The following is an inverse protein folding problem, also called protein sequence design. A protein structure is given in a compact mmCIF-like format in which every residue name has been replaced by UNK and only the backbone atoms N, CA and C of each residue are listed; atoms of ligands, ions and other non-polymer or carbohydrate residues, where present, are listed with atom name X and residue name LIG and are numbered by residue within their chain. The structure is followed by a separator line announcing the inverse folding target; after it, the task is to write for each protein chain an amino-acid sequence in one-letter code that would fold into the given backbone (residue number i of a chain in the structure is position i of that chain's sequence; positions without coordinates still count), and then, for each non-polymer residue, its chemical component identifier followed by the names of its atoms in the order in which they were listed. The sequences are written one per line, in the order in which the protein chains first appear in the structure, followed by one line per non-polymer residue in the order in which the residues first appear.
data_IF_306519081023
#
_entry.id   IF_306519081023
#
_cell.length_a   1.000
_cell.length_b   1.000
_cell.length_c   1.000
_cell.angle_alpha   90.00
_cell.angle_beta   90.00
_cell.angle_gamma   90.00
#
_symmetry.space_group_name_H-M   'P 1'
#
loop_
_entity.id
_entity.type
_entity.pdbx_description
1 polymer ?
#
# COMPACT_ATOMS: atom_id res chain seq x y z
N UNK A 1 -1.45 26.75 -42.11
CA UNK A 1 -2.17 24.90 -41.91
C UNK A 1 -1.39 24.46 -40.44
N UNK A 2 -0.87 25.33 -39.77
CA UNK A 2 -0.07 25.18 -38.77
C UNK A 2 -0.60 24.91 -37.18
N UNK A 3 -1.83 25.25 -37.11
CA UNK A 3 -2.53 25.77 -35.93
C UNK A 3 -3.47 24.43 -35.34
N UNK A 4 -3.32 23.22 -36.33
CA UNK A 4 -4.11 22.53 -35.94
C UNK A 4 -3.50 21.04 -35.00
N UNK A 5 -2.11 20.74 -35.18
CA UNK A 5 -1.66 19.70 -34.53
C UNK A 5 -1.30 20.04 -33.08
N UNK A 6 -1.68 21.26 -32.27
CA UNK A 6 -1.18 21.83 -30.87
C UNK A 6 -2.64 21.49 -29.75
N UNK A 7 -3.82 21.03 -30.58
CA UNK A 7 -4.98 20.91 -29.72
C UNK A 7 -5.22 18.90 -29.41
N UNK A 8 -4.53 18.19 -29.76
CA UNK A 8 -4.79 16.44 -29.63
C UNK A 8 -4.44 16.09 -28.37
N UNK A 9 -3.19 16.51 -27.82
CA UNK A 9 -2.87 15.57 -26.94
C UNK A 9 -3.10 16.53 -25.46
N UNK A 10 -4.40 16.61 -24.98
CA UNK A 10 -4.69 16.68 -23.67
C UNK A 10 -4.57 15.41 -23.22
N UNK A 11 -3.17 15.54 -22.96
CA UNK A 11 -2.59 14.40 -22.04
C UNK A 11 -3.69 13.59 -21.06
N UNK A 12 -3.68 12.23 -21.93
CA UNK A 12 -4.72 11.03 -21.05
C UNK A 12 -3.88 10.77 -19.74
N UNK A 13 -4.90 11.52 -18.76
CA UNK A 13 -4.69 11.05 -17.61
C UNK A 13 -4.16 9.43 -17.29
N UNK A 14 -2.97 9.12 -17.36
CA UNK A 14 -2.97 7.39 -17.66
C UNK A 14 -3.73 6.83 -16.06
N UNK A 15 -3.43 7.34 -14.80
CA UNK A 15 -4.35 7.00 -13.61
C UNK A 15 -5.45 6.61 -13.86
N UNK A 16 -6.52 7.37 -14.97
CA UNK A 16 -7.99 7.35 -15.22
C UNK A 16 -8.44 6.24 -15.39
N UNK A 17 -7.86 5.02 -16.20
CA UNK A 17 -8.71 3.72 -15.99
C UNK A 17 -8.36 3.01 -15.31
N UNK A 18 -7.21 2.66 -14.61
CA UNK A 18 -6.78 1.63 -13.48
C UNK A 18 -7.77 2.24 -12.13
N UNK A 19 -7.97 3.09 -12.05
CA UNK A 19 -8.53 3.99 -10.54
C UNK A 19 -9.84 4.00 -10.81
N UNK A 20 -10.55 4.29 -12.07
CA UNK A 20 -12.08 3.66 -12.25
C UNK A 20 -12.26 2.44 -12.43
N UNK A 21 -11.19 1.52 -12.96
CA UNK A 21 -11.69 -0.25 -13.76
C UNK A 21 -11.59 -0.64 -11.68
N UNK A 22 -10.61 -0.25 -10.43
CA UNK A 22 -10.59 -0.50 -9.19
C UNK A 22 -12.17 -0.21 -8.58
N UNK A 23 -12.86 1.34 -8.85
CA UNK A 23 -13.59 1.75 -8.04
C UNK A 23 -15.19 0.65 -8.91
N UNK A 24 -14.81 0.44 -10.05
CA UNK A 24 -16.50 -0.49 -10.39
C UNK A 24 -16.32 -1.32 -10.37
N UNK A 25 -14.93 -2.30 -10.03
CA UNK A 25 -14.79 -3.45 -9.68
C UNK A 25 -15.08 -3.60 -8.24
N UNK A 26 -14.67 -3.28 -7.34
CA UNK A 26 -15.22 -2.87 -5.90
C UNK A 26 -16.81 -2.81 -5.32
N UNK A 27 -16.67 -2.02 -6.23
CA UNK A 27 -18.53 -1.52 -6.33
C UNK A 27 -19.56 -2.95 -6.75
N UNK A 28 -19.39 -3.73 -7.89
CA UNK A 28 -19.73 -4.85 -8.33
C UNK A 28 -19.55 -5.71 -7.37
N UNK A 29 -18.57 -5.99 -6.51
CA UNK A 29 -18.16 -7.13 -5.81
C UNK A 29 -18.98 -6.58 -4.68
N UNK A 30 -19.11 -5.36 -3.90
CA UNK A 30 -20.13 -5.41 -2.80
C UNK A 30 -21.59 -5.69 -3.15
N UNK A 31 -22.11 -5.18 -4.20
CA UNK A 31 -23.36 -5.16 -4.65
C UNK A 31 -23.66 -7.41 -4.40
N UNK A 32 -22.32 -7.75 -5.23
CA UNK A 32 -22.60 -9.21 -5.65
C UNK A 32 -22.61 -9.98 -3.73
N UNK A 33 -21.54 -9.93 -3.50
CA UNK A 33 -21.38 -10.18 -2.09
C UNK A 33 -22.70 -9.97 -1.74
N UNK A 34 -23.09 -8.52 -1.43
CA UNK A 34 -24.90 -8.11 0.12
C UNK A 34 -25.46 -8.96 -0.65
N UNK A 35 -25.90 -9.82 -2.24
CA UNK A 35 -26.48 -10.50 -2.91
C UNK A 35 -26.83 -11.60 -2.26
N UNK A 36 -25.65 -12.29 -2.21
CA UNK A 36 -25.35 -13.53 -1.97
C UNK A 36 -25.45 -13.55 -0.28
N UNK A 37 -25.72 -12.51 0.32
CA UNK A 37 -25.48 -12.83 2.28
C UNK A 37 -24.11 -12.52 2.94
N UNK A 38 -23.01 -12.61 2.37
CA UNK A 38 -21.34 -12.86 2.19
C UNK A 38 -21.44 -11.12 2.56
N UNK A 39 -21.42 -11.04 3.94
CA UNK A 39 -21.59 -9.45 4.22
C UNK A 39 -19.95 -9.09 4.76
N UNK A 40 -19.04 -10.57 5.53
CA UNK A 40 -17.89 -9.82 5.41
C UNK A 40 -17.20 -9.71 3.92
N UNK A 41 -16.99 -10.13 2.73
CA UNK A 41 -16.59 -9.78 1.65
C UNK A 41 -17.72 -8.40 1.00
N UNK A 42 -18.70 -8.26 1.40
CA UNK A 42 -19.31 -7.30 0.73
C UNK A 42 -18.37 -5.83 1.87
N UNK A 43 -18.20 -6.11 3.12
CA UNK A 43 -17.30 -4.94 4.08
C UNK A 43 -16.31 -4.85 3.32
N UNK A 44 -15.20 -5.45 3.04
CA UNK A 44 -13.64 -5.30 2.82
C UNK A 44 -14.12 -5.16 1.30
N UNK A 45 -15.52 -5.17 0.31
CA UNK A 45 -15.25 -4.42 -0.74
C UNK A 45 -15.64 -3.16 -1.19
N UNK A 46 -16.33 -2.67 -0.15
CA UNK A 46 -16.59 -1.79 0.43
C UNK A 46 -15.77 -0.68 0.99
N UNK A 47 -14.50 -0.97 1.57
CA UNK A 47 -13.59 -0.31 2.24
C UNK A 47 -12.72 -0.03 0.24
N UNK A 48 -13.07 -1.30 0.23
CA UNK A 48 -11.81 -0.86 -1.75
C UNK A 48 -12.79 0.23 -2.08
N UNK A 49 -13.80 0.26 -2.50
CA UNK A 49 -14.93 1.44 -3.19
C UNK A 49 -13.82 2.87 -2.50
N UNK A 50 -14.15 3.01 -0.66
CA UNK A 50 -14.19 4.29 -0.42
C UNK A 50 -11.95 4.64 -0.46
N UNK A 51 -11.43 3.33 -0.43
CA UNK A 51 -9.73 3.50 -0.91
C UNK A 51 -9.70 4.08 -2.43
N UNK A 52 -10.72 3.47 -3.64
CA UNK A 52 -10.68 4.02 -4.43
C UNK A 52 -10.88 5.29 -4.43
N UNK A 53 -11.93 5.87 -4.09
CA UNK A 53 -12.55 7.02 -4.24
C UNK A 53 -11.55 8.38 -3.59
N UNK A 54 -10.94 7.84 -2.48
CA UNK A 54 -9.58 8.96 -2.03
C UNK A 54 -8.63 8.78 -3.06
N UNK A 55 -8.12 7.79 -3.50
CA UNK A 55 -7.18 7.68 -4.33
C UNK A 55 -7.23 8.67 -5.80
N UNK A 56 -8.76 8.53 -6.21
CA UNK A 56 -9.27 9.27 -6.89
C UNK A 56 -9.12 10.70 -6.24
N UNK A 57 -9.80 11.03 -5.33
CA UNK A 57 -9.38 12.63 -4.65
C UNK A 57 -8.31 13.40 -4.69
N UNK A 58 -7.15 12.25 -4.67
CA UNK A 58 -5.96 12.27 -4.04
C UNK A 58 -4.94 12.72 -6.24
N UNK A 59 -5.41 11.73 -6.98
CA UNK A 59 -4.38 12.00 -8.29
C UNK A 59 -5.28 12.83 -8.92
N UNK A 60 -6.75 12.74 -9.09
CA UNK A 60 -7.43 14.02 -10.04
C UNK A 60 -6.94 15.30 -9.69
N UNK A 61 -6.74 15.67 -8.51
CA UNK A 61 -6.22 16.99 -8.07
C UNK A 61 -4.97 17.54 -8.87
N UNK A 62 -4.90 16.56 -9.93
CA UNK A 62 -2.91 16.57 -11.16
C UNK A 62 -2.11 17.25 -10.20
N UNK A 63 -2.20 17.23 -8.84
CA UNK A 63 -0.80 17.00 -7.87
C UNK A 63 -0.11 15.96 -7.68
N UNK A 64 -0.84 14.76 -8.32
CA UNK A 64 0.77 13.74 -8.40
C UNK A 64 0.01 12.78 -9.36
N UNK A 65 1.16 12.41 -10.40
CA UNK A 65 0.97 12.24 -11.33
C UNK A 65 1.41 10.20 -11.17
N UNK A 66 0.95 9.33 -11.63
CA UNK A 66 2.02 8.47 -11.44
C UNK A 66 1.61 7.53 -12.97
N UNK A 67 2.34 6.84 -13.06
CA UNK A 67 2.18 5.88 -14.33
C UNK A 67 1.23 4.71 -14.27
N UNK A 68 0.98 4.60 -15.64
CA UNK A 68 -0.39 3.65 -15.42
C UNK A 68 0.29 2.25 -14.98
N UNK A 69 1.15 1.90 -15.70
CA UNK A 69 1.94 0.18 -14.81
C UNK A 69 1.56 -0.09 -13.89
N UNK A 70 2.23 0.58 -12.46
CA UNK A 70 2.16 0.41 -11.35
C UNK A 70 0.88 0.60 -10.84
N UNK A 71 -0.64 1.09 -11.07
CA UNK A 71 -1.71 1.37 -10.66
C UNK A 71 -2.23 0.37 -11.41
N UNK A 72 -1.43 -0.53 -12.54
CA UNK A 72 -2.37 -1.24 -13.20
C UNK A 72 -2.34 -2.60 -12.17
N UNK A 73 -1.05 -2.85 -12.07
CA UNK A 73 -0.39 -3.91 -11.21
C UNK A 73 -1.09 -3.86 -9.88
N UNK A 74 -1.39 -2.61 -9.26
CA UNK A 74 -1.69 -2.63 -7.89
C UNK A 74 -3.22 -2.87 -7.83
N UNK A 75 -4.29 -2.42 -9.18
CA UNK A 75 -5.24 -3.21 -9.68
C UNK A 75 -5.52 -4.29 -9.16
N UNK A 76 -4.61 -4.65 -10.26
CA UNK A 76 -4.99 -6.35 -10.51
C UNK A 76 -4.52 -7.05 -9.33
N UNK A 77 -3.26 -6.89 -8.52
CA UNK A 77 -2.99 -7.38 -6.94
C UNK A 77 -4.58 -6.76 -6.02
N UNK A 78 -5.59 -5.98 -6.09
CA UNK A 78 -6.42 -5.60 -5.71
C UNK A 78 -7.62 -6.49 -5.39
N UNK A 79 -7.70 -6.67 -6.88
CA UNK A 79 -9.02 -7.65 -7.14
C UNK A 79 -8.44 -9.33 -7.19
N UNK A 80 -7.25 -9.40 -7.41
CA UNK A 80 -7.20 -10.65 -7.14
C UNK A 80 -6.89 -11.44 -5.35
N UNK A 81 -6.94 -10.07 -4.65
CA UNK A 81 -7.48 -9.99 -3.40
C UNK A 81 -9.08 -9.96 -2.72
N UNK A 82 -10.13 -9.61 -3.24
CA UNK A 82 -11.12 -9.10 -2.95
C UNK A 82 -12.13 -10.19 -4.08
N UNK A 83 -11.38 -10.63 -5.31
CA UNK A 83 -12.16 -11.44 -5.36
C UNK A 83 -11.77 -12.88 -5.41
N UNK A 84 -10.54 -13.27 -4.99
CA UNK A 84 -10.06 -14.50 -4.58
C UNK A 84 -10.87 -15.10 -3.06
N UNK A 85 -11.51 -13.85 -2.10
CA UNK A 85 -12.30 -13.97 -1.06
C UNK A 85 -13.44 -13.81 -1.66
N UNK A 86 -14.25 -13.07 -2.60
CA UNK A 86 -15.41 -13.32 -2.76
C UNK A 86 -15.92 -14.55 -4.12
N UNK A 87 -14.89 -14.97 -4.48
CA UNK A 87 -15.16 -16.75 -5.13
C UNK A 87 -14.72 -17.57 -4.36
N UNK A 88 -15.76 -18.67 -4.65
CA UNK A 88 -15.91 -19.86 -3.49
C UNK A 88 -16.42 -19.31 -2.77
N UNK A 89 -16.40 -18.57 -1.60
CA UNK A 89 -17.10 -18.25 -0.28
C UNK A 89 -18.31 -18.62 -0.44
N UNK A 90 -19.01 -19.21 0.64
CA UNK A 90 -20.25 -19.97 0.70
C UNK A 90 -20.65 -19.10 2.48
N UNK A 91 -22.05 -19.06 2.62
CA UNK A 91 -21.82 -18.67 4.52
C UNK A 91 -22.31 -20.33 4.79
N UNK A 92 -22.86 -21.03 3.88
CA UNK A 92 -23.06 -22.65 4.05
C UNK A 92 -23.15 -23.60 3.24
N UNK A 93 -22.51 -25.18 3.18
CA UNK A 93 -22.71 -25.72 2.21
C UNK A 93 -21.16 -25.30 1.06
N UNK A 94 -20.79 -26.19 0.05
CA UNK A 94 -20.46 -25.91 -0.95
C UNK A 94 -20.54 -24.70 -1.51
N UNK A 95 -19.19 -24.39 -1.84
CA UNK A 95 -19.03 -22.95 -2.59
C UNK A 95 -19.63 -23.21 -4.19
N UNK A 96 -20.16 -22.06 -4.69
CA UNK A 96 -20.70 -22.13 -6.13
C UNK A 96 -19.74 -22.98 -7.30
N UNK A 97 -18.21 -23.01 -7.10
CA UNK A 97 -17.82 -23.95 -8.03
C UNK A 97 -17.55 -25.32 -7.19
N UNK A 98 -18.02 -25.53 -6.70
CA UNK A 98 -18.32 -27.15 -6.24
C UNK A 98 -19.03 -28.03 -7.08
N UNK A 99 -18.57 -28.30 -8.53
CA UNK A 99 -18.73 -29.33 -9.41
C UNK A 99 -18.54 -30.70 -9.14
N UNK A 100 -19.05 -32.15 -9.86
CA UNK A 100 -18.89 -33.17 -10.36
C UNK A 100 -18.35 -34.09 -8.98
N UNK A 101 -18.73 -33.75 -7.70
CA UNK A 101 -18.16 -34.46 -6.77
C UNK A 101 -17.13 -34.20 -5.95
N UNK A 102 -16.96 -32.76 -6.81
CA UNK A 102 -15.63 -32.61 -5.72
C UNK A 102 -15.67 -32.05 -4.28
N UNK A 103 -14.76 -32.07 -3.29
CA UNK A 103 -15.37 -31.87 -1.88
C UNK A 103 -14.56 -30.93 -1.64
N UNK A 104 -15.42 -29.81 -0.91
CA UNK A 104 -15.30 -28.88 -0.06
C UNK A 104 -13.41 -28.66 -0.18
N UNK A 105 -12.75 -27.69 -0.22
CA UNK A 105 -11.56 -27.65 -0.11
C UNK A 105 -10.62 -27.68 -1.21
N UNK A 106 -11.40 -28.65 -2.65
CA UNK A 106 -10.22 -28.92 -3.92
C UNK A 106 -10.30 -28.02 -4.61
N UNK A 107 -9.14 -27.95 -5.00
CA UNK A 107 -9.05 -26.80 -6.55
C UNK A 107 -10.12 -25.34 -6.55
N UNK A 108 -11.47 -25.27 -7.51
CA UNK A 108 -12.11 -24.16 -7.11
C UNK A 108 -13.35 -24.54 -6.25
N UNK A 109 -13.51 -25.21 -5.48
CA UNK A 109 -14.52 -25.68 -4.89
C UNK A 109 -14.15 -25.27 -3.19
N UNK A 110 -14.48 -24.56 -3.25
CA UNK A 110 -13.92 -23.28 -2.04
C UNK A 110 -15.10 -23.89 -0.70
N UNK A 111 -14.68 -24.37 0.01
CA UNK A 111 -15.51 -24.28 1.41
C UNK A 111 -15.16 -22.94 2.38
N UNK A 112 -16.51 -22.48 3.09
CA UNK A 112 -16.43 -21.55 4.11
C UNK A 112 -16.46 -19.84 3.86
N UNK A 113 -16.31 -19.00 4.72
CA UNK A 113 -16.49 -17.75 4.36
C UNK A 113 -15.08 -17.12 3.42
N UNK A 114 -14.01 -17.80 3.99
CA UNK A 114 -12.60 -17.58 3.42
C UNK A 114 -12.11 -17.74 1.94
N UNK A 115 -13.41 -18.35 1.25
CA UNK A 115 -13.31 -18.80 -0.21
C UNK A 115 -11.91 -19.79 -0.83
N UNK A 116 -11.75 -18.81 -1.83
CA UNK A 116 -10.17 -19.30 -2.49
C UNK A 116 -9.46 -19.07 -1.67
N UNK A 117 -8.69 -18.17 -0.16
CA UNK A 117 -7.83 -18.46 0.12
C UNK A 117 -8.22 -19.55 1.41
N UNK A 118 -8.84 -20.14 1.33
CA UNK A 118 -8.85 -21.53 2.56
C UNK A 118 -8.12 -22.59 1.50
N UNK A 119 -8.50 -22.53 0.02
CA UNK A 119 -7.70 -23.65 -1.06
C UNK A 119 -6.33 -23.26 -1.42
N UNK A 120 -5.84 -22.27 -0.92
CA UNK A 120 -4.53 -21.30 -1.89
C UNK A 120 -3.65 -20.90 -0.20
N UNK A 121 -3.35 -21.51 0.39
CA UNK A 121 -2.32 -21.11 1.56
C UNK A 121 -1.21 -19.90 0.89
N UNK A 122 -0.91 -20.36 -0.27
CA UNK A 122 0.62 -19.42 -1.34
C UNK A 122 -0.63 -18.16 -1.30
N UNK A 123 -2.25 -17.96 -1.79
CA UNK A 123 -2.91 -16.67 -2.53
C UNK A 123 -2.96 -15.68 -2.10
N UNK A 124 -2.70 -15.35 -0.98
CA UNK A 124 -2.85 -13.90 0.44
C UNK A 124 -1.37 -13.16 0.10
N UNK A 125 -0.46 -14.39 0.24
CA UNK A 125 1.24 -13.92 0.13
C UNK A 125 1.43 -13.77 -0.86
N UNK A 126 0.80 -14.13 -2.03
CA UNK A 126 1.12 -13.58 -3.42
C UNK A 126 0.54 -11.97 -3.61
N UNK A 127 -0.69 -11.70 -2.97
CA UNK A 127 -0.92 -11.14 -3.44
C UNK A 127 -0.89 -9.82 -2.50
N UNK A 128 -0.13 -10.11 -1.66
CA UNK A 128 0.83 -9.32 -0.60
C UNK A 128 1.95 -8.98 -1.43
N UNK A 129 2.84 -9.31 -1.83
CA UNK A 129 3.77 -9.08 -2.73
C UNK A 129 3.84 -9.06 -3.67
N UNK A 130 3.09 -9.18 -4.10
CA UNK A 130 2.50 -8.34 -5.62
C UNK A 130 1.88 -6.87 -5.32
N UNK A 131 1.18 -6.31 -4.52
CA UNK A 131 0.84 -5.23 -3.97
C UNK A 131 2.10 -3.80 -3.36
N UNK A 132 2.63 -4.59 -2.57
CA UNK A 132 3.91 -4.12 -2.04
C UNK A 132 5.11 -3.95 -3.22
N UNK A 133 5.19 -4.44 -4.43
CA UNK A 133 5.56 -4.55 -5.48
C UNK A 133 5.01 -3.27 -6.44
N UNK A 134 4.03 -3.26 -6.63
CA UNK A 134 3.34 -2.52 -7.20
C UNK A 134 3.60 -1.08 -6.59
N UNK A 135 3.08 -1.19 -5.46
CA UNK A 135 3.76 0.50 -4.58
C UNK A 135 5.04 0.68 -4.56
N UNK A 136 5.96 0.27 -4.13
CA UNK A 136 7.31 0.34 -4.51
C UNK A 136 7.59 1.29 -6.15
N UNK A 137 7.39 0.59 -7.11
CA UNK A 137 7.49 0.83 -8.06
C UNK A 137 6.68 2.09 -8.13
N UNK A 138 5.13 2.47 -7.97
CA UNK A 138 4.81 3.72 -8.23
C UNK A 138 5.38 4.76 -7.18
N UNK A 139 5.88 4.61 -6.33
CA UNK A 139 6.94 5.63 -5.62
C UNK A 139 8.10 6.00 -5.83
N UNK A 140 8.83 4.70 -6.77
CA UNK A 140 9.86 4.76 -7.39
C UNK A 140 10.18 5.94 -8.15
N UNK A 141 9.30 5.58 -9.19
CA UNK A 141 8.56 6.66 -10.57
C UNK A 141 8.40 8.19 -9.55
N UNK A 142 7.22 8.03 -8.94
CA UNK A 142 6.48 9.39 -8.28
C UNK A 142 7.51 10.02 -7.66
N UNK A 143 8.81 9.86 -7.07
CA UNK A 143 9.23 10.60 -6.38
C UNK A 143 10.70 11.21 -7.45
N UNK A 144 11.02 10.37 -8.23
CA UNK A 144 11.83 10.47 -9.35
C UNK A 144 11.09 11.86 -9.89
N UNK A 145 9.95 11.46 -10.96
CA UNK A 145 9.21 12.91 -11.48
C UNK A 145 8.81 14.41 -10.63
N UNK A 146 8.64 13.46 -9.24
CA UNK A 146 8.37 14.74 -8.40
C UNK A 146 9.88 15.88 -7.96
N UNK A 147 10.91 14.85 -7.90
CA UNK A 147 12.18 15.64 -8.22
C UNK A 147 12.85 16.31 -9.34
N UNK A 148 12.23 15.70 -10.64
CA UNK A 148 12.22 16.58 -11.74
C UNK A 148 11.72 17.48 -11.47
N UNK A 149 10.14 17.45 -11.79
CA UNK A 149 9.51 18.73 -11.58
C UNK A 149 9.88 19.66 -10.47
N UNK A 150 10.23 19.44 -9.27
CA UNK A 150 10.51 21.09 -8.18
C UNK A 150 11.99 20.82 -8.55
N UNK A 151 13.04 20.38 -9.16
CA UNK A 151 14.07 20.54 -9.38
C UNK A 151 15.31 19.81 -8.12
N UNK A 152 14.91 18.87 -7.52
CA UNK A 152 15.30 18.25 -6.43
C UNK A 152 16.39 17.34 -6.74
N UNK A 153 17.25 17.31 -6.23
CA UNK A 153 18.66 16.21 -6.41
C UNK A 153 19.07 15.37 -5.54
N UNK A 154 17.36 14.40 -5.82
CA UNK A 154 17.07 13.21 -4.87
C UNK A 154 18.57 12.25 -5.61
N UNK A 155 18.78 11.23 -4.71
CA UNK A 155 19.91 10.51 -5.33
C UNK A 155 18.82 9.34 -5.33
N UNK A 156 19.47 7.82 -6.31
CA UNK A 156 18.99 6.67 -6.89
C UNK A 156 18.65 6.06 -5.49
N UNK A 157 19.63 5.88 -4.64
CA UNK A 157 19.33 5.11 -3.40
C UNK A 157 18.93 5.57 -2.30
N UNK A 158 18.43 6.97 -1.86
CA UNK A 158 17.65 8.04 -1.26
C UNK A 158 16.15 7.74 -1.79
N UNK A 159 16.08 8.14 -2.79
CA UNK A 159 14.30 7.33 -4.15
C UNK A 159 14.02 5.97 -3.74
N UNK A 160 15.08 5.07 -3.65
CA UNK A 160 14.74 3.51 -3.60
C UNK A 160 14.15 3.03 -2.34
N UNK A 161 15.65 3.82 -0.88
CA UNK A 161 15.24 3.60 0.70
C UNK A 161 13.90 4.42 0.80
N UNK A 162 13.60 5.52 0.40
CA UNK A 162 11.50 6.18 1.03
C UNK A 162 10.63 5.41 -0.14
N UNK A 163 10.85 4.65 -1.03
CA UNK A 163 9.97 4.09 -1.56
C UNK A 163 9.57 3.07 -1.35
N UNK A 164 10.72 1.69 -0.61
CA UNK A 164 10.48 0.70 -0.06
C UNK A 164 10.51 1.00 1.36
N UNK A 165 10.30 1.68 2.12
CA UNK A 165 10.38 2.25 3.26
C UNK A 165 8.33 2.94 3.22
N UNK A 166 8.08 3.06 2.35
CA UNK A 166 6.99 3.70 2.22
C UNK A 166 6.10 2.24 2.05
N UNK A 167 6.38 1.47 0.83
CA UNK A 167 5.84 0.42 0.53
C UNK A 167 5.50 -0.72 2.13
N UNK A 168 6.97 -0.88 2.54
CA UNK A 168 6.59 -1.91 3.78
C UNK A 168 5.63 -1.20 4.91
N UNK A 169 5.65 0.30 5.01
CA UNK A 169 4.71 1.13 6.12
C UNK A 169 3.56 0.61 5.03
N UNK A 170 2.59 0.66 4.14
CA UNK A 170 1.75 0.37 3.75
C UNK A 170 1.10 -1.20 3.72
N UNK A 171 1.84 -2.04 3.85
CA UNK A 171 1.44 -3.26 4.12
C UNK A 171 1.60 -3.69 5.79
N UNK A 172 2.47 -2.99 6.87
CA UNK A 172 1.91 -2.70 7.82
C UNK A 172 0.50 -2.01 8.14
N UNK A 173 0.50 -1.31 7.62
CA UNK A 173 -0.85 -0.58 7.77
C UNK A 173 -2.05 -0.91 7.42
N UNK A 174 -2.36 -2.02 6.18
CA UNK A 174 -3.11 -3.14 5.73
C UNK A 174 -2.88 -4.50 7.06
N UNK A 175 -2.10 -5.15 7.85
CA UNK A 175 -2.47 -5.49 9.07
C UNK A 175 -2.63 -4.89 9.94
N UNK A 176 -2.65 -3.91 10.27
CA UNK A 176 -3.45 -2.59 11.40
C UNK A 176 -4.84 -2.70 11.12
N UNK A 177 -5.27 -2.15 9.71
CA UNK A 177 -6.95 -2.54 9.50
C UNK A 177 -7.11 -3.95 9.45
N UNK A 178 -6.58 -4.85 8.93
CA UNK A 178 -7.00 -6.69 9.64
C UNK A 178 -7.27 -6.55 11.38
N UNK A 179 -6.08 -5.96 11.80
CA UNK A 179 -6.10 -6.45 13.55
C UNK A 179 -7.37 -5.52 14.05
N UNK A 180 -7.89 -4.92 13.17
CA UNK A 180 -8.57 -3.92 13.89
C UNK A 180 -10.00 -4.10 13.45
N UNK A 181 -10.44 -4.64 12.08
CA UNK A 181 -11.01 -5.80 11.94
C UNK A 181 -11.65 -6.94 12.61
N UNK A 182 -10.83 -7.41 13.14
CA UNK A 182 -10.76 -8.41 14.34
C UNK A 182 -11.61 -8.06 15.53
N UNK A 183 -10.67 -6.66 15.57
CA UNK A 183 -10.89 -6.79 17.72
C UNK A 183 -12.42 -5.75 17.41
N UNK A 184 -12.91 -5.11 16.45
CA UNK A 184 -14.05 -3.98 16.73
C UNK A 184 -15.18 -4.82 15.80
N UNK A 185 -15.14 -5.58 14.94
CA UNK A 185 -16.35 -5.96 13.93
C UNK A 185 -16.30 -8.03 14.62
N UNK A 186 -15.37 -8.55 15.14
CA UNK A 186 -14.86 -9.44 14.78
C UNK A 186 -15.43 -10.36 13.43
N UNK A 187 -15.11 -9.58 12.75
CA UNK A 187 -15.14 -10.32 11.50
C UNK A 187 -14.19 -10.99 10.69
N UNK A 188 -13.14 -11.22 11.10
CA UNK A 188 -12.10 -12.20 10.09
C UNK A 188 -11.96 -13.09 10.99
N UNK A 189 -11.60 -14.34 9.58
CA UNK A 189 -11.48 -16.30 9.65
C UNK A 189 -10.24 -16.11 9.13
N UNK A 190 -9.34 -14.78 8.43
CA UNK A 190 -7.97 -15.23 8.33
C UNK A 190 -6.93 -14.91 8.47
N UNK A 191 -6.96 -14.03 10.07
CA UNK A 191 -6.27 -13.52 11.04
C UNK A 191 -5.35 -14.16 11.61
N UNK A 192 -4.03 -13.73 12.32
CA UNK A 192 -3.98 -14.81 13.27
C UNK A 192 -2.02 -14.50 13.03
N UNK A 193 -1.37 -15.20 13.93
CA UNK A 193 0.21 -14.61 14.59
C UNK A 193 0.76 -15.02 12.64
N UNK A 194 0.81 -16.05 12.37
CA UNK A 194 1.24 -16.61 11.21
C UNK A 194 0.88 -16.14 9.98
N UNK A 195 -0.12 -15.94 9.77
CA UNK A 195 -0.68 -15.17 8.55
C UNK A 195 -0.27 -14.08 8.21
N UNK A 196 -0.61 -12.88 9.78
CA UNK A 196 0.28 -11.87 9.19
C UNK A 196 1.74 -11.47 9.34
N UNK A 197 2.23 -12.36 10.71
CA UNK A 197 4.00 -12.59 9.82
C UNK A 197 4.22 -12.83 8.68
N UNK A 198 4.20 -13.75 8.01
CA UNK A 198 4.22 -13.95 6.73
C UNK A 198 3.95 -13.00 5.74
N UNK A 199 2.45 -12.37 5.75
CA UNK A 199 2.48 -11.12 5.38
C UNK A 199 3.17 -10.08 5.40
N UNK A 200 4.06 -10.06 6.38
CA UNK A 200 4.79 -8.77 6.66
C UNK A 200 6.16 -9.37 5.49
N UNK A 201 6.18 -10.61 5.20
CA UNK A 201 7.84 -11.29 5.22
C UNK A 201 7.23 -11.05 3.44
N UNK A 202 6.21 -11.03 2.65
CA UNK A 202 5.80 -10.73 1.58
C UNK A 202 5.68 -9.73 1.07
N UNK A 203 5.46 -8.69 2.07
CA UNK A 203 5.32 -7.64 1.67
C UNK A 203 6.73 -6.71 1.44
N UNK A 204 7.64 -7.37 2.65
CA UNK A 204 9.51 -6.62 2.75
C UNK A 204 10.05 -6.89 1.42
N UNK A 205 9.54 -8.58 0.65
CA UNK A 205 10.05 -9.05 -0.31
C UNK A 205 9.60 -8.12 -1.73
N UNK A 206 7.94 -8.08 -1.52
CA UNK A 206 7.74 -7.53 -2.69
C UNK A 206 7.99 -6.07 -3.19
N UNK A 207 8.11 -5.22 -1.69
CA UNK A 207 8.85 -3.70 -1.68
C UNK A 207 10.44 -4.12 -2.04
N UNK A 208 10.91 -4.79 -2.02
CA UNK A 208 12.45 -5.08 -2.36
C UNK A 208 12.26 -5.64 -4.10
N UNK A 209 11.47 -6.06 -4.49
CA UNK A 209 11.94 -6.64 -5.89
C UNK A 209 11.27 -5.39 -6.87
N UNK A 210 10.35 -4.34 -6.12
CA UNK A 210 9.47 -3.11 -6.83
C UNK A 210 10.79 -2.17 -6.99
N UNK A 211 11.75 -1.89 -5.88
CA UNK A 211 12.28 -1.28 -5.76
C UNK A 211 13.80 -1.54 -6.84
N UNK A 212 14.15 -2.94 -6.78
CA UNK A 212 15.15 -3.35 -7.60
C UNK A 212 14.71 -3.63 -8.87
N UNK A 213 13.34 -3.38 -9.26
CA UNK A 213 13.12 -3.06 -10.86
C UNK A 213 13.15 -1.60 -11.21
N UNK A 214 12.75 -0.91 -10.24
CA UNK A 214 12.88 0.38 -10.60
C UNK A 214 13.90 1.08 -10.73
N UNK A 215 15.18 0.14 -10.13
CA UNK A 215 16.53 0.98 -9.82
C UNK A 215 17.01 0.58 -10.99
N UNK A 216 16.77 -0.08 -11.76
CA UNK A 216 17.42 -1.09 -13.33
C UNK A 216 16.68 -0.32 -14.47
N UNK A 217 15.20 -0.16 -14.54
CA UNK A 217 14.23 0.51 -15.19
C UNK A 217 14.03 1.77 -15.20
N UNK A 218 14.47 2.40 -14.37
CA UNK A 218 14.14 4.15 -14.56
C UNK A 218 15.29 4.65 -14.80
N UNK A 219 15.19 5.18 -16.63
CA UNK A 219 16.36 5.83 -17.00
C UNK A 219 16.76 7.09 -16.21
N UNK A 220 16.21 7.37 -15.63
CA UNK A 220 16.06 8.91 -14.77
C UNK A 220 17.53 8.25 -13.57
N UNK A 221 17.72 7.11 -13.41
CA UNK A 221 18.88 6.78 -12.41
C UNK A 221 20.06 6.94 -13.01
N UNK A 222 20.25 6.74 -14.32
CA UNK A 222 21.75 7.04 -14.82
C UNK A 222 21.94 8.32 -15.17
N UNK A 223 21.17 8.94 -15.04
CA UNK A 223 21.67 10.75 -14.89
C UNK A 223 21.96 11.29 -14.04
N UNK A 224 21.62 10.54 -12.53
CA UNK A 224 21.40 11.44 -11.28
C UNK A 224 23.04 11.93 -10.97
N UNK A 225 23.27 12.68 -11.14
CA UNK A 225 24.01 13.74 -10.63
C UNK A 225 24.28 14.07 -9.18
N UNK A 226 24.29 13.63 -8.25
CA UNK A 226 24.50 14.05 -6.75
C UNK A 226 25.55 13.96 -6.26
N UNK A 227 26.34 15.52 -5.45
CA UNK A 227 26.91 15.60 -5.06
C UNK A 227 26.82 15.39 -3.70
N UNK A 228 25.85 15.25 -3.12
CA UNK A 228 25.19 14.72 -1.88
C UNK A 228 25.20 15.94 -0.80
N UNK A 229 24.92 17.24 -1.37
CA UNK A 229 25.17 18.04 -0.52
C UNK A 229 23.93 19.26 -0.39
N UNK A 230 23.08 18.77 -1.78
CA UNK A 230 21.51 19.09 -1.80
C UNK A 230 20.50 18.80 -0.59
N UNK A 231 19.79 19.67 -0.10
CA UNK A 231 19.35 20.38 0.48
C UNK A 231 18.01 19.21 0.52
N UNK A 232 17.82 18.49 1.72
CA UNK A 232 16.30 17.11 1.77
C UNK A 232 15.28 17.88 1.47
N UNK A 233 14.20 17.79 0.58
CA UNK A 233 12.82 18.58 0.41
C UNK A 233 12.04 17.89 2.10
N UNK A 234 11.43 18.97 2.02
CA UNK A 234 10.29 18.75 3.48
C UNK A 234 9.63 17.29 3.28
N UNK A 235 8.61 17.40 1.92
CA UNK A 235 7.89 16.00 1.88
C UNK A 235 8.52 14.55 1.93
N UNK A 236 10.11 14.91 1.66
CA UNK A 236 10.60 13.75 1.86
C UNK A 236 11.11 13.27 3.49
N UNK A 237 11.24 14.30 4.14
CA UNK A 237 11.66 14.33 5.14
C UNK A 237 10.37 13.72 6.01
N UNK A 238 8.92 14.68 6.07
CA UNK A 238 8.04 14.02 6.27
C UNK A 238 7.61 12.43 5.85
N UNK A 239 7.72 11.98 4.88
CA UNK A 239 7.24 10.77 4.32
C UNK A 239 8.32 9.93 5.24
N UNK A 240 10.01 10.08 5.12
CA UNK A 240 10.50 9.03 5.75
C UNK A 240 9.90 8.99 7.25
N UNK A 241 9.88 10.16 7.99
CA UNK A 241 9.81 10.05 9.12
C UNK A 241 8.49 9.54 9.61
N UNK A 242 7.28 9.20 8.23
CA UNK A 242 5.97 8.53 8.69
C UNK A 242 6.39 7.18 8.44
N UNK A 243 7.29 6.76 7.64
CA UNK A 243 7.16 5.03 7.04
C UNK A 243 8.24 4.64 7.67
N UNK A 244 9.17 5.20 8.31
CA UNK A 244 10.16 4.91 8.97
C UNK A 244 9.75 3.85 10.37
N UNK A 245 8.71 4.02 10.95
CA UNK A 245 8.85 3.44 12.43
C UNK A 245 7.83 2.01 11.91
N UNK A 246 7.49 2.04 10.76
CA UNK A 246 6.25 0.67 10.28
C UNK A 246 7.36 -0.24 9.70
N UNK A 247 8.61 0.47 8.58
CA UNK A 247 9.58 -0.13 8.58
C UNK A 247 10.32 -0.99 9.11
N UNK A 248 10.73 -0.71 10.74
CA UNK A 248 11.14 -1.06 11.03
C UNK A 248 10.62 -2.07 12.33
N UNK A 249 9.18 -1.78 12.08
CA UNK A 249 8.28 -2.74 13.05
C UNK A 249 8.07 -3.95 12.02
N UNK A 250 7.57 -3.76 11.01
CA UNK A 250 7.71 -4.80 9.45
C UNK A 250 8.48 -5.78 9.87
N UNK A 251 9.89 -5.06 9.70
CA UNK A 251 11.51 -5.70 9.58
C UNK A 251 11.70 -6.51 11.25
N UNK A 252 11.07 -6.28 12.02
CA UNK A 252 11.64 -6.97 13.05
C UNK A 252 10.40 -8.20 13.25
N UNK A 253 9.74 -8.06 12.87
CA UNK A 253 8.55 -8.94 13.01
C UNK A 253 8.77 -9.80 12.08
N UNK A 254 9.01 -9.54 10.90
CA UNK A 254 9.58 -10.43 9.75
C UNK A 254 10.74 -11.25 9.96
N UNK A 255 11.63 -10.83 10.68
CA UNK A 255 12.96 -11.36 11.15
C UNK A 255 12.52 -12.28 12.65
N UNK A 256 11.46 -11.98 13.16
CA UNK A 256 11.19 -12.43 14.64
C UNK A 256 10.53 -14.04 13.92
N UNK A 257 9.50 -14.28 12.78
CA UNK A 257 9.56 -15.12 12.21
C UNK A 257 10.11 -16.36 11.79
N UNK A 258 11.09 -15.35 10.66
CA UNK A 258 12.28 -16.21 10.14
C UNK A 258 13.02 -16.75 10.71
N UNK A 259 13.53 -15.93 11.65
CA UNK A 259 14.93 -16.44 12.60
C UNK A 259 14.80 -17.21 13.71
N UNK A 260 13.34 -16.78 14.44
CA UNK A 260 12.78 -16.66 16.36
C UNK A 260 12.00 -17.28 16.10
N UNK A 261 11.37 -17.97 14.91
CA UNK A 261 9.87 -19.02 15.06
C UNK A 261 8.95 -17.89 16.02
N UNK A 262 8.99 -16.48 16.24
CA UNK A 262 8.10 -16.01 16.54
C UNK A 262 8.25 -15.91 18.08
N UNK A 263 9.79 -16.09 18.35
CA UNK A 263 10.37 -15.81 19.85
C UNK A 263 10.02 -14.28 20.82
N UNK A 264 10.38 -13.37 19.97
CA UNK A 264 9.87 -12.00 20.41
C UNK A 264 8.26 -11.92 21.26
N UNK A 265 7.20 -12.18 20.28
CA UNK A 265 6.05 -11.90 20.48
C UNK A 265 5.54 -13.39 20.96
N UNK A 266 6.24 -14.26 21.62
CA UNK A 266 5.59 -15.51 21.59
C UNK A 266 4.39 -15.85 20.46
N UNK A 267 4.43 -15.66 19.02
CA UNK A 267 3.59 -15.95 18.34
C UNK A 267 2.06 -15.47 18.42
N UNK A 268 1.94 -14.52 19.45
CA UNK A 268 0.80 -13.63 19.82
C UNK A 268 0.48 -12.97 18.76
N UNK A 269 -1.01 -13.20 18.29
CA UNK A 269 -1.18 -12.09 17.44
C UNK A 269 -2.04 -10.56 17.98
N UNK A 270 -2.88 -10.82 19.48
CA UNK A 270 -2.45 -9.55 19.43
C UNK A 270 -1.41 -8.76 20.10
N UNK A 271 -0.54 -8.98 20.44
CA UNK A 271 0.63 -8.41 20.86
C UNK A 271 1.25 -7.82 19.07
N UNK A 272 1.42 -8.62 18.57
CA UNK A 272 1.66 -8.27 16.99
C UNK A 272 0.88 -6.79 16.68
N UNK A 273 -0.33 -7.07 16.73
CA UNK A 273 -1.16 -6.15 15.99
C UNK A 273 -1.26 -4.45 17.00
N UNK A 274 -0.59 -4.62 18.24
CA UNK A 274 -0.91 -3.86 18.90
C UNK A 274 0.56 -3.25 18.94
N UNK A 275 1.40 -3.89 18.56
CA UNK A 275 2.89 -3.47 18.60
C UNK A 275 2.72 -2.50 17.00
N UNK A 276 2.29 -3.12 15.94
CA UNK A 276 1.63 -2.57 14.64
C UNK A 276 1.56 -1.10 14.59
N UNK A 277 0.04 -1.60 15.81
CA UNK A 277 -0.47 -0.14 15.89
C UNK A 277 -0.07 1.17 16.41
N UNK A 278 1.17 0.59 17.49
CA UNK A 278 1.77 1.50 18.51
C UNK A 278 2.83 1.99 17.36
N UNK A 279 3.36 1.66 16.26
CA UNK A 279 4.40 2.09 15.56
C UNK A 279 4.10 2.92 14.44
N UNK A 280 2.39 2.85 14.32
CA UNK A 280 1.55 4.26 13.60
C UNK A 280 1.47 5.12 14.62
N UNK A 281 1.16 5.40 15.82
CA UNK A 281 0.64 5.91 16.91
C UNK A 281 2.59 6.48 16.82
N UNK A 282 3.76 6.49 16.45
CA UNK A 282 5.10 6.63 17.00
C UNK A 282 5.19 7.62 15.30
N UNK A 283 5.04 6.82 14.27
CA UNK A 283 4.91 7.91 13.34
C UNK A 283 4.03 8.82 12.98
N UNK A 284 3.13 9.13 13.69
CA UNK A 284 2.12 10.10 14.01
C UNK A 284 2.67 11.27 14.36
N UNK A 285 3.50 10.83 15.70
CA UNK A 285 3.81 11.61 16.64
C UNK A 285 5.53 12.19 15.92
N UNK A 286 6.34 11.39 15.40
CA UNK A 286 7.17 12.12 14.57
C UNK A 286 6.97 13.23 13.39
N UNK A 287 5.60 12.66 12.72
CA UNK A 287 5.55 13.77 11.26
C UNK A 287 4.75 14.98 12.43
N UNK A 288 3.95 14.97 13.56
CA UNK A 288 3.39 16.20 14.12
C UNK A 288 4.34 17.32 14.45
N UNK A 289 5.60 16.60 15.05
CA UNK A 289 6.66 16.93 16.00
C UNK A 289 7.49 17.48 14.41
N UNK A 290 7.28 16.92 13.54
CA UNK A 290 8.03 17.89 12.37
C UNK A 290 7.31 19.30 11.86
N UNK A 291 6.54 19.04 11.41
CA UNK A 291 5.19 19.85 11.15
C UNK A 291 5.20 21.11 12.03
N UNK A 292 5.39 20.99 13.51
CA UNK A 292 5.23 21.86 14.75
C UNK A 292 6.80 22.76 14.48
N UNK A 293 7.89 22.43 14.65
CA UNK A 293 9.19 22.54 14.08
C UNK A 293 9.07 23.58 12.84
N UNK A 294 8.70 22.98 11.98
CA UNK A 294 8.75 23.84 10.43
C UNK A 294 7.77 25.15 11.01
N UNK A 295 6.74 25.07 11.88
CA UNK A 295 5.98 26.02 11.64
C UNK A 295 6.61 27.33 12.79
N UNK A 296 7.38 26.82 13.54
CA UNK A 296 8.22 27.46 15.06
C UNK A 296 9.98 28.32 13.73
N UNK A 297 9.80 27.29 13.03
CA UNK A 297 11.27 28.53 12.02
C UNK A 297 10.33 29.10 11.13
N UNK A 298 9.52 29.26 10.99
CA UNK A 298 8.62 29.97 9.98
C UNK A 298 8.46 31.26 10.68
N UNK A 299 7.62 31.07 11.72
CA UNK A 299 7.16 31.99 12.93
C UNK A 299 8.62 32.86 13.36
N UNK A 300 9.82 32.21 13.71
CA UNK A 300 10.99 33.23 14.12
C UNK A 300 11.40 33.88 12.81
N UNK A 301 11.64 33.26 11.34
CA UNK A 301 12.48 33.86 10.27
C UNK A 301 11.16 35.14 10.22
N UNK A 302 9.93 34.92 10.32
CA UNK A 302 9.05 36.08 9.76
C UNK A 302 9.15 37.32 10.94
N UNK A 303 9.52 37.01 12.03
CA UNK A 303 9.36 37.94 13.30
C UNK A 303 10.57 38.86 13.31
N UNK A 304 11.72 37.96 12.58
CA UNK A 304 13.15 38.23 12.55
C UNK A 304 13.05 39.41 11.36
N UNK A 305 12.44 39.27 10.04
CA UNK A 305 12.29 39.82 9.22
C UNK A 305 11.23 41.05 9.35
N UNK A 306 10.62 41.20 10.44
CA UNK A 306 9.88 42.09 11.06
C UNK A 306 10.41 43.23 12.07
N UNK A 307 11.30 43.09 12.67
CA UNK A 307 12.01 43.68 13.20
C UNK A 307 13.28 43.78 12.46
N UNK A 308 13.39 44.62 11.63
CA UNK A 308 14.97 44.84 11.20
C UNK A 308 15.09 46.26 12.17
N UNK A 309 16.36 45.58 12.61
CA UNK A 309 17.20 46.18 13.95
C UNK A 309 17.20 47.86 13.50
N UNK A 310 17.11 48.94 14.11
CA UNK A 310 17.27 50.67 13.93
C UNK A 310 18.31 50.73 13.71
#
# INVERSE_FOLDING_TARGET
MEDGIMQGHRTRIPERAPVMAWLISCLILTVWNLSRGLNLWAGYNFGGVLMALLAIFILWSGRVQMPALPLWIGYSATMLHFVGGSLGAADSGPGPFCFGGMQPGEWLCADGVNGMYHVHPWWDKLVHGMNSTAIAIAWSFGWRRMSEHNGWQLSPVVVAFTAFSLSVAIGVAYEVYEFFGKTMFQTIDQGGYVNTATDLVSDMLGAGLGVLFSHFYDPMNKTSITDGNAPRPTQLILTNNGSFPLLVMGALLSVDFLLLDGGLVNRDYDFIGQLMLASIVVSGVLVACRLIQQSRVKENKAFDTSNPSS
#
